data_IF_668718922073
#
_entry.id   IF_668718922073
#
_cell.length_a   1.000
_cell.length_b   1.000
_cell.length_c   1.000
_cell.angle_alpha   90.00
_cell.angle_beta   90.00
_cell.angle_gamma   90.00
#
_symmetry.space_group_name_H-M   'P 1'
#
loop_
_entity.id
_entity.type
_entity.pdbx_description
1 polymer ?
#
# COMPACT_ATOMS: atom_id res chain seq x y z
N UNK A 1 -12.58 -12.42 23.96
CA UNK A 1 -11.91 -12.51 23.69
C UNK A 1 -11.96 -10.75 23.15
N UNK A 2 -10.45 -9.80 23.20
CA UNK A 2 -10.93 -8.39 22.66
C UNK A 2 -11.20 -8.44 21.68
N UNK A 3 -12.68 -7.39 21.53
CA UNK A 3 -12.66 -7.16 20.11
C UNK A 3 -12.57 -6.37 19.30
N UNK A 4 -11.56 -5.64 19.58
CA UNK A 4 -10.49 -5.05 18.87
C UNK A 4 -9.69 -5.65 18.20
N UNK A 5 -8.89 -6.84 18.79
CA UNK A 5 -8.53 -7.69 18.29
C UNK A 5 -8.75 -8.79 17.27
N UNK A 6 -10.25 -8.85 17.33
CA UNK A 6 -11.01 -9.62 16.77
C UNK A 6 -10.79 -8.76 15.44
N UNK A 7 -11.43 -7.58 15.02
CA UNK A 7 -11.80 -6.83 13.95
C UNK A 7 -10.68 -6.63 13.23
N UNK A 8 -9.45 -6.29 13.83
CA UNK A 8 -8.26 -6.09 13.35
C UNK A 8 -7.89 -6.95 12.57
N UNK A 9 -7.30 -8.82 12.97
CA UNK A 9 -7.69 -9.58 12.25
C UNK A 9 -8.49 -10.33 11.37
N UNK A 10 -9.82 -9.38 11.36
CA UNK A 10 -10.72 -9.49 10.01
C UNK A 10 -9.86 -9.04 9.15
N UNK A 11 -10.19 -7.32 9.31
CA UNK A 11 -9.93 -6.45 8.28
C UNK A 11 -7.95 -7.32 7.62
N UNK A 12 -7.14 -8.06 8.15
CA UNK A 12 -6.07 -8.07 7.90
C UNK A 12 -6.24 -9.20 7.19
N UNK A 13 -6.94 -10.32 7.38
CA UNK A 13 -7.13 -11.42 6.68
C UNK A 13 -7.98 -11.16 5.73
N UNK A 14 -9.20 -10.12 5.20
CA UNK A 14 -9.59 -10.26 3.87
C UNK A 14 -8.33 -8.86 3.17
N UNK A 15 -7.66 -8.17 3.63
CA UNK A 15 -6.86 -7.68 2.81
C UNK A 15 -6.29 -8.32 2.18
N UNK A 16 -5.62 -9.50 2.74
CA UNK A 16 -4.92 -10.49 2.94
C UNK A 16 -5.51 -10.73 1.27
N UNK A 17 -6.62 -11.91 1.43
CA UNK A 17 -7.42 -12.03 0.40
C UNK A 17 -7.64 -11.49 -0.74
N UNK A 18 -7.96 -9.91 -0.60
CA UNK A 18 -7.75 -9.25 -1.96
C UNK A 18 -6.54 -9.33 -2.48
N UNK A 19 -5.84 -9.03 -1.83
CA UNK A 19 -3.96 -8.47 -2.67
C UNK A 19 -3.80 -9.70 -2.68
N UNK A 20 -3.93 -10.93 -2.78
CA UNK A 20 -3.38 -11.83 -2.73
C UNK A 20 -4.23 -12.04 -4.93
N UNK A 21 -5.53 -11.75 -4.67
CA UNK A 21 -5.80 -12.06 -5.99
C UNK A 21 -5.39 -10.41 -6.92
N UNK A 22 -3.84 -9.58 -6.36
CA UNK A 22 -4.00 -8.25 -7.58
C UNK A 22 -5.16 -7.38 -7.39
N UNK A 23 -5.86 -6.99 -6.43
CA UNK A 23 -7.07 -6.18 -5.78
C UNK A 23 -5.94 -5.62 -5.01
N UNK A 24 -6.34 -3.96 -5.51
CA UNK A 24 -5.32 -3.05 -4.38
C UNK A 24 -6.41 -2.86 -2.96
N UNK A 25 -6.12 -3.12 -2.15
CA UNK A 25 -6.52 -3.04 -0.52
C UNK A 25 -6.11 -1.96 -0.34
N UNK A 26 -7.16 -0.75 0.36
CA UNK A 26 -7.40 0.45 0.80
C UNK A 26 -7.76 0.62 1.80
N UNK A 27 -7.32 0.36 3.27
CA UNK A 27 -8.18 0.41 4.59
C UNK A 27 -8.32 1.88 4.74
N UNK A 28 -9.49 2.22 4.57
CA UNK A 28 -10.13 3.64 5.42
C UNK A 28 -9.15 3.96 6.89
N UNK A 29 -8.79 4.95 7.09
CA UNK A 29 -8.63 5.64 8.19
C UNK A 29 -9.33 6.25 9.25
N UNK A 30 -10.03 5.85 8.67
CA UNK A 30 -11.56 6.90 9.31
C UNK A 30 -12.91 5.55 9.65
N UNK A 31 -12.79 5.16 11.73
CA UNK A 31 -13.01 4.16 11.90
C UNK A 31 -14.67 4.89 12.07
N UNK A 32 -15.71 5.61 11.46
CA UNK A 32 -16.84 5.88 12.40
C UNK A 32 -18.23 6.25 11.15
N UNK A 33 -17.48 5.92 9.89
CA UNK A 33 -18.46 5.73 9.15
C UNK A 33 -19.11 4.83 7.82
N UNK A 34 -18.29 3.48 8.31
CA UNK A 34 -18.70 2.34 8.18
C UNK A 34 -18.44 1.90 6.85
N UNK A 35 -17.21 2.21 6.05
CA UNK A 35 -16.37 1.22 5.11
C UNK A 35 -15.21 1.74 5.82
N UNK A 36 -15.12 0.38 5.93
CA UNK A 36 -13.47 -0.10 6.68
C UNK A 36 -12.60 -0.04 5.34
N UNK A 37 -13.11 -0.08 4.68
CA UNK A 37 -11.52 -0.78 3.11
C UNK A 37 -12.51 -0.48 1.95
N UNK A 38 -11.65 0.93 0.97
CA UNK A 38 -11.86 0.50 -0.62
C UNK A 38 -11.21 -0.51 -1.24
N UNK A 39 -11.32 -0.88 -2.60
CA UNK A 39 -10.39 -2.08 -3.19
C UNK A 39 -10.47 -1.68 -4.31
N UNK A 40 -9.45 -1.72 -5.33
CA UNK A 40 -9.73 -1.37 -6.47
C UNK A 40 -8.96 -2.42 -7.35
N UNK A 41 -9.94 -2.94 -8.41
CA UNK A 41 -9.49 -3.98 -9.23
C UNK A 41 -8.33 -3.93 -9.92
N UNK A 42 -7.49 -4.82 -10.66
CA UNK A 42 -7.02 -4.67 -11.83
C UNK A 42 -7.87 -3.69 -12.84
N UNK A 43 -6.57 -2.83 -13.69
CA UNK A 43 -7.24 -1.97 -14.53
C UNK A 43 -7.05 -3.15 -16.16
N UNK A 44 -9.15 -3.29 -15.97
CA UNK A 44 -9.30 -3.87 -17.15
C UNK A 44 -8.45 -3.10 -18.78
N UNK A 45 -8.57 -4.55 -20.20
CA UNK A 45 -8.14 -3.85 -21.14
C UNK A 45 -8.54 -2.59 -21.30
N UNK A 46 -9.74 -1.93 -21.21
CA UNK A 46 -9.98 -0.66 -21.94
C UNK A 46 -9.16 0.72 -20.70
N UNK A 47 -8.18 0.36 -19.53
CA UNK A 47 -8.10 1.02 -19.08
C UNK A 47 -8.74 1.36 -17.48
N UNK A 48 -9.75 0.77 -17.06
CA UNK A 48 -11.07 1.15 -16.28
C UNK A 48 -10.30 0.03 -15.14
N UNK A 49 -10.20 1.16 -13.98
CA UNK A 49 -9.94 -0.12 -12.73
C UNK A 49 -11.86 0.14 -12.27
N UNK A 50 -12.13 -1.03 -11.55
CA UNK A 50 -13.25 -0.79 -10.60
C UNK A 50 -12.97 -0.85 -8.93
N UNK A 51 -13.85 0.28 -8.49
CA UNK A 51 -13.58 0.06 -7.26
C UNK A 51 -14.56 -0.20 -6.44
N UNK A 52 -14.68 -0.74 -5.06
CA UNK A 52 -15.82 -1.25 -4.67
C UNK A 52 -15.47 -0.85 -3.15
N UNK A 53 -16.65 -0.58 -1.95
CA UNK A 53 -16.27 -0.55 -0.86
C UNK A 53 -16.21 -1.43 0.08
N UNK A 54 -15.78 -1.89 1.17
CA UNK A 54 -15.97 -2.81 2.04
C UNK A 54 -16.40 -2.32 3.86
N UNK A 55 -17.62 -3.15 4.13
CA UNK A 55 -17.34 -3.02 5.42
C UNK A 55 -16.99 -4.55 6.10
N UNK A 56 -15.86 -4.40 6.61
CA UNK A 56 -15.60 -5.48 7.75
C UNK A 56 -16.15 -6.10 9.22
N UNK A 57 -16.55 -7.02 9.43
CA UNK A 57 -16.78 -7.21 10.84
C UNK A 57 -16.23 -8.64 11.01
N UNK A 58 -15.12 -8.67 12.22
CA UNK A 58 -14.74 -9.62 13.04
C UNK A 58 -15.21 -10.41 13.70
N UNK A 59 -15.66 -11.29 14.17
CA UNK A 59 -16.05 -12.39 15.68
C UNK A 59 -17.84 -12.34 15.68
N UNK A 60 -17.81 -13.18 16.22
CA UNK A 60 -19.41 -13.84 16.29
C UNK A 60 -20.31 -12.92 17.41
N UNK A 61 -20.35 -12.07 18.01
CA UNK A 61 -21.16 -11.14 18.40
C UNK A 61 -21.99 -10.04 17.03
N UNK A 62 -21.35 -10.04 15.65
CA UNK A 62 -21.50 -8.90 14.67
C UNK A 62 -22.66 -9.61 14.62
N UNK A 63 -23.41 -11.02 14.65
CA UNK A 63 -23.86 -11.59 13.19
C UNK A 63 -24.93 -12.96 14.09
N UNK A 64 -26.15 -12.98 13.49
CA UNK A 64 -26.80 -14.33 13.88
C UNK A 64 -26.49 -15.18 13.45
N UNK A 65 -26.07 -16.36 13.97
CA UNK A 65 -25.74 -17.55 12.76
C UNK A 65 -27.44 -18.32 12.75
N UNK A 66 -28.24 -18.42 11.60
CA UNK A 66 -28.75 -19.61 11.53
C UNK A 66 -29.07 -20.48 10.39
N UNK A 67 -29.43 -21.47 9.65
CA UNK A 67 -29.31 -23.17 9.65
C UNK A 67 -28.94 -22.50 8.64
N UNK A 68 -28.93 -21.57 6.98
CA UNK A 68 -28.66 -21.50 5.64
C UNK A 68 -27.81 -20.21 5.44
N UNK A 69 -28.17 -19.16 6.40
CA UNK A 69 -27.54 -17.76 6.60
C UNK A 69 -26.96 -17.34 8.22
N UNK A 70 -26.22 -16.25 7.59
CA UNK A 70 -25.45 -15.57 8.94
C UNK A 70 -26.92 -13.86 8.65
N UNK A 71 -26.98 -13.63 9.96
CA UNK A 71 -27.85 -12.22 9.69
C UNK A 71 -26.93 -11.22 10.22
N UNK A 72 -26.75 -10.20 9.53
CA UNK A 72 -25.83 -8.63 10.20
C UNK A 72 -26.90 -7.63 10.47
N UNK A 73 -26.98 -7.26 11.50
CA UNK A 73 -27.95 -6.31 11.80
C UNK A 73 -27.08 -5.23 12.20
N UNK A 74 -27.95 -3.88 11.53
CA UNK A 74 -27.03 -2.35 11.37
C UNK A 74 -28.07 -1.57 11.29
N UNK A 75 -27.57 -0.09 11.87
CA UNK A 75 -28.73 1.12 12.23
C UNK A 75 -29.37 1.27 10.92
N UNK A 76 -30.53 2.23 11.40
CA UNK A 76 -31.53 3.15 10.46
C UNK A 76 -29.76 4.53 9.41
N UNK A 77 -29.11 4.54 10.50
CA UNK A 77 -27.72 5.63 9.94
C UNK A 77 -27.16 5.16 9.05
N UNK A 78 -26.49 3.92 9.26
CA UNK A 78 -25.87 2.42 8.28
C UNK A 78 -26.29 2.43 7.01
N UNK A 79 -27.84 2.66 6.93
CA UNK A 79 -28.83 2.06 6.10
C UNK A 79 -28.62 3.27 4.93
N UNK A 80 -29.24 4.78 5.43
CA UNK A 80 -28.94 5.50 4.38
C UNK A 80 -27.52 6.12 4.24
N UNK A 81 -26.51 5.89 4.97
CA UNK A 81 -25.26 6.01 4.36
C UNK A 81 -24.59 5.01 3.69
N UNK A 82 -24.90 3.87 3.38
CA UNK A 82 -24.38 2.76 2.53
C UNK A 82 -25.41 2.87 0.78
N UNK A 83 -26.92 3.42 1.44
CA UNK A 83 -27.82 3.08 0.59
C UNK A 83 -26.93 4.97 -0.25
N UNK A 84 -26.59 5.91 0.18
CA UNK A 84 -25.80 6.61 -0.57
C UNK A 84 -24.56 6.72 -1.16
N UNK A 85 -23.33 5.65 -0.56
CA UNK A 85 -22.33 4.99 -1.28
C UNK A 85 -22.21 3.72 -2.07
N UNK A 86 -23.49 3.19 -2.17
CA UNK A 86 -23.89 2.59 -3.80
C UNK A 86 -24.22 2.88 -4.79
N UNK A 87 -24.29 4.38 -4.83
CA UNK A 87 -24.66 5.59 -5.91
C UNK A 87 -23.41 5.88 -6.52
N UNK A 88 -22.29 5.20 -6.02
CA UNK A 88 -20.88 5.74 -6.87
C UNK A 88 -20.13 4.13 -6.92
N UNK A 89 -20.32 3.35 -5.98
CA UNK A 89 -19.83 1.80 -6.32
C UNK A 89 -20.36 1.20 -5.38
N UNK A 90 -19.93 -0.24 -5.80
CA UNK A 90 -20.49 -1.63 -4.78
C UNK A 90 -20.03 -1.73 -3.62
N UNK A 91 -20.91 -1.99 -2.31
CA UNK A 91 -20.57 -1.94 -1.61
C UNK A 91 -20.61 -3.46 -0.90
N UNK A 92 -19.69 -4.25 -0.54
CA UNK A 92 -19.64 -5.38 0.52
C UNK A 92 -19.69 -5.35 1.73
N UNK A 93 -20.87 -6.31 2.50
CA UNK A 93 -20.56 -6.59 3.95
C UNK A 93 -19.76 -7.40 3.61
N UNK A 94 -18.57 -7.83 4.69
CA UNK A 94 -17.89 -9.19 5.32
C UNK A 94 -17.87 -9.22 6.70
N UNK A 95 -17.31 -10.65 7.06
CA UNK A 95 -18.02 -10.92 7.95
C UNK A 95 -17.13 -12.48 8.81
N UNK A 96 -15.92 -12.08 9.47
CA UNK A 96 -15.35 -12.77 9.78
C UNK A 96 -15.24 -13.88 10.61
N UNK A 97 -15.81 -15.28 11.11
CA UNK A 97 -16.33 -16.30 12.27
C UNK A 97 -14.75 -16.61 12.55
N UNK A 98 -14.26 -15.87 13.74
CA UNK A 98 -12.91 -15.75 14.65
C UNK A 98 -13.00 -17.45 14.46
N UNK A 99 -13.76 -18.51 15.41
CA UNK A 99 -14.04 -19.88 15.58
C UNK A 99 -13.26 -20.78 14.61
N UNK A 100 -13.21 -20.51 12.54
CA UNK A 100 -13.24 -21.07 12.03
C UNK A 100 -12.57 -20.37 10.79
N UNK A 101 -11.85 -19.31 11.06
CA UNK A 101 -11.34 -18.04 10.02
C UNK A 101 -12.29 -18.02 9.01
N UNK A 102 -13.50 -18.11 8.55
CA UNK A 102 -14.41 -18.37 7.66
C UNK A 102 -14.82 -16.80 7.18
N UNK A 103 -14.37 -16.51 6.10
CA UNK A 103 -15.33 -15.08 5.85
C UNK A 103 -16.02 -15.30 4.84
N UNK A 104 -17.28 -14.86 5.09
CA UNK A 104 -18.30 -14.72 4.57
C UNK A 104 -18.46 -12.98 3.81
N UNK A 105 -19.10 -13.22 2.71
CA UNK A 105 -19.76 -12.13 2.08
C UNK A 105 -20.79 -11.80 1.45
N UNK A 106 -21.52 -10.46 1.44
CA UNK A 106 -22.18 -10.23 0.65
C UNK A 106 -22.51 -8.95 -0.17
N UNK A 107 -23.24 -8.92 -1.11
CA UNK A 107 -23.13 -7.55 -1.90
C UNK A 107 -24.45 -6.53 -1.68
N UNK A 108 -24.13 -5.69 -0.93
CA UNK A 108 -24.82 -4.31 -0.14
C UNK A 108 -25.93 -4.25 -0.95
N UNK A 109 -27.14 -5.03 -0.83
CA UNK A 109 -27.97 -4.73 -1.91
C UNK A 109 -29.29 -4.78 -1.39
N UNK A 110 -30.55 -3.83 -2.11
CA UNK A 110 -31.98 -3.98 -1.01
C UNK A 110 -32.46 -5.19 -1.30
N UNK A 111 -32.31 -5.80 -2.42
CA UNK A 111 -32.93 -7.29 -2.47
C UNK A 111 -32.56 -7.92 -1.22
N UNK A 112 -31.51 -8.27 -0.36
CA UNK A 112 -30.77 -8.65 0.62
C UNK A 112 -31.50 -7.75 2.44
N UNK A 113 -31.89 -6.81 2.12
CA UNK A 113 -32.10 -5.95 3.40
C UNK A 113 -33.39 -5.98 3.60
N UNK A 114 -33.57 -6.06 5.01
CA UNK A 114 -34.83 -6.26 5.36
C UNK A 114 -35.40 -4.88 6.58
N UNK A 115 -36.20 -4.40 6.04
CA UNK A 115 -36.54 -3.49 7.86
C UNK A 115 -37.33 -4.01 9.42
N UNK A 116 -36.57 -4.07 9.96
CA UNK A 116 -37.48 -4.73 10.98
C UNK A 116 -37.74 -3.62 11.87
N UNK A 117 -38.47 -3.58 13.05
CA UNK A 117 -38.76 -2.50 13.87
C UNK A 117 -37.92 -1.37 14.80
N UNK A 118 -36.85 -2.02 14.58
CA UNK A 118 -36.06 -1.17 15.70
C UNK A 118 -34.64 -0.58 14.33
N UNK A 119 -34.42 -2.00 13.80
CA UNK A 119 -33.02 -1.75 13.26
C UNK A 119 -33.11 -2.46 11.61
N UNK A 120 -32.32 -2.29 10.66
CA UNK A 120 -31.99 -3.04 9.70
C UNK A 120 -31.15 -4.32 9.84
N UNK A 121 -31.63 -5.43 9.26
CA UNK A 121 -30.86 -6.85 8.11
C UNK A 121 -30.65 -7.09 7.26
N UNK A 122 -29.08 -7.74 7.00
CA UNK A 122 -28.76 -7.95 6.03
C UNK A 122 -28.72 -9.75 6.09
N UNK A 123 -28.79 -10.50 5.17
CA UNK A 123 -28.88 -12.13 5.44
C UNK A 123 -27.70 -12.65 3.83
N UNK A 124 -26.51 -13.09 4.69
CA UNK A 124 -25.54 -12.89 4.25
C UNK A 124 -25.24 -14.89 3.90
N UNK A 125 -25.79 -15.26 2.96
CA UNK A 125 -25.50 -16.93 2.66
C UNK A 125 -24.56 -17.77 2.88
N UNK A 126 -24.54 -18.70 3.89
CA UNK A 126 -23.53 -19.88 4.07
C UNK A 126 -22.45 -20.08 3.35
N UNK A 127 -23.33 -20.03 1.54
CA UNK A 127 -22.39 -20.26 0.41
C UNK A 127 -21.42 -19.52 0.28
N UNK A 128 -21.76 -18.43 0.29
CA UNK A 128 -21.03 -16.91 -0.15
C UNK A 128 -20.15 -16.96 0.76
N UNK A 129 -18.83 -17.90 0.77
CA UNK A 129 -17.50 -17.56 1.72
C UNK A 129 -16.56 -17.37 0.34
N UNK A 130 -15.71 -16.29 1.18
CA UNK A 130 -14.71 -15.47 0.59
C UNK A 130 -13.57 -16.58 0.42
N UNK A 131 -13.42 -17.14 -1.12
CA UNK A 131 -12.80 -17.80 -1.89
C UNK A 131 -12.15 -17.78 -3.24
N UNK A 132 -11.34 -18.42 -3.84
CA UNK A 132 -11.21 -18.34 -5.01
C UNK A 132 -11.97 -18.63 -6.13
N UNK A 133 -13.27 -19.06 -5.83
CA UNK A 133 -14.69 -19.03 -6.96
C UNK A 133 -15.51 -17.76 -6.70
N UNK A 134 -15.47 -16.87 -5.66
CA UNK A 134 -15.82 -15.89 -5.15
C UNK A 134 -15.28 -14.86 -6.07
N UNK A 135 -14.04 -15.10 -6.27
CA UNK A 135 -13.42 -13.34 -7.35
C UNK A 135 -14.39 -13.18 -8.69
N UNK A 136 -14.80 -14.09 -9.20
CA UNK A 136 -15.28 -14.17 -10.40
C UNK A 136 -16.78 -14.03 -10.11
N UNK A 137 -17.44 -14.68 -9.24
CA UNK A 137 -18.86 -13.21 -8.90
C UNK A 137 -18.88 -11.83 -8.55
N UNK A 138 -17.60 -11.61 -7.43
CA UNK A 138 -17.66 -10.26 -7.17
C UNK A 138 -17.60 -9.75 -8.46
N UNK A 139 -16.61 -10.13 -9.18
CA UNK A 139 -15.40 -9.18 -10.41
C UNK A 139 -17.46 -9.27 -11.45
N UNK A 140 -18.20 -10.16 -12.04
CA UNK A 140 -18.98 -9.76 -12.65
C UNK A 140 -20.19 -9.26 -11.88
N UNK A 141 -20.34 -9.03 -10.44
CA UNK A 141 -21.01 -8.04 -9.83
C UNK A 141 -20.79 -6.59 -9.84
N UNK A 142 -19.41 -6.28 -10.07
CA UNK A 142 -19.12 -4.75 -10.16
C UNK A 142 -19.08 -4.68 -11.52
N UNK A 143 -18.95 -5.70 -12.77
CA UNK A 143 -19.18 -5.06 -13.97
C UNK A 143 -20.66 -5.08 -14.39
N UNK A 144 -21.59 -5.77 -13.64
CA UNK A 144 -23.19 -5.24 -13.75
C UNK A 144 -23.73 -3.61 -13.40
N UNK A 145 -22.73 -3.33 -12.27
CA UNK A 145 -23.55 -2.58 -11.27
C UNK A 145 -22.77 -1.13 -12.70
N UNK A 146 -21.60 -1.73 -13.15
CA UNK A 146 -21.34 -0.27 -14.04
C UNK A 146 -22.14 -0.46 -15.45
N UNK A 147 -22.49 -1.33 -15.79
CA UNK A 147 -23.18 -1.24 -17.23
C UNK A 147 -24.81 -0.70 -17.04
N UNK A 148 -24.93 -0.94 -15.68
CA UNK A 148 -26.48 0.21 -14.94
C UNK A 148 -26.02 1.46 -15.21
N UNK A 149 -24.76 1.63 -14.72
CA UNK A 149 -24.26 2.75 -14.81
C UNK A 149 -24.17 3.35 -16.50
N UNK A 150 -23.66 2.91 -17.29
CA UNK A 150 -23.31 2.95 -18.24
C UNK A 150 -24.42 3.51 -19.68
N UNK A 151 -25.63 2.64 -19.12
CA UNK A 151 -26.76 2.79 -20.03
C UNK A 151 -27.13 4.35 -19.71
N UNK A 152 -26.99 4.93 -18.36
CA UNK A 152 -27.16 6.16 -18.42
C UNK A 152 -26.48 7.00 -18.62
N UNK A 153 -25.16 6.97 -19.34
CA UNK A 153 -23.85 8.18 -19.52
C UNK A 153 -23.66 8.06 -20.55
N UNK A 154 -24.26 6.72 -21.53
CA UNK A 154 -23.71 7.00 -23.00
C UNK A 154 -24.82 7.51 -24.01
N UNK A 155 -24.87 8.83 -23.29
CA UNK A 155 -25.75 10.01 -24.17
C UNK A 155 -24.29 11.45 -24.20
N UNK A 156 -23.42 11.03 -24.29
CA UNK A 156 -22.26 11.97 -24.78
C UNK A 156 -21.15 11.60 -25.48
N UNK A 157 -20.61 12.49 -26.43
CA UNK A 157 -19.56 12.06 -27.62
C UNK A 157 -18.32 11.68 -26.79
N UNK A 158 -17.38 10.93 -27.42
CA UNK A 158 -16.05 10.81 -27.17
C UNK A 158 -14.92 11.70 -27.88
N UNK A 159 -14.13 12.32 -27.05
CA UNK A 159 -12.33 12.66 -27.29
C UNK A 159 -11.44 11.61 -27.96
N UNK A 160 -10.63 12.09 -29.59
CA UNK A 160 -9.70 11.13 -30.03
C UNK A 160 -8.38 11.49 -29.33
N UNK A 161 -7.37 10.35 -29.12
CA UNK A 161 -6.11 10.27 -28.41
C UNK A 161 -4.94 11.09 -29.98
N UNK A 162 -3.72 11.56 -29.59
CA UNK A 162 -3.62 12.45 -30.39
C UNK A 162 -1.78 11.81 -31.11
N UNK A 163 -1.45 12.10 -31.74
CA UNK A 163 0.00 11.28 -32.62
C UNK A 163 1.43 11.29 -32.15
N UNK A 164 1.60 12.74 -31.03
CA UNK A 164 2.67 13.02 -30.57
C UNK A 164 2.81 12.20 -28.69
N UNK A 165 2.37 11.60 -28.46
CA UNK A 165 2.51 10.92 -27.40
C UNK A 165 3.69 9.52 -27.24
N UNK A 166 4.58 9.45 -26.10
CA UNK A 166 5.50 8.18 -26.14
C UNK A 166 4.60 7.09 -25.44
N UNK A 167 4.48 6.15 -25.83
CA UNK A 167 3.87 5.00 -25.34
C UNK A 167 4.63 3.62 -24.88
N UNK A 168 4.46 3.33 -24.03
CA UNK A 168 4.89 1.86 -23.03
C UNK A 168 4.37 1.00 -22.78
N UNK A 169 4.97 -0.38 -23.17
CA UNK A 169 3.75 -1.77 -22.82
C UNK A 169 4.94 -2.82 -23.07
N UNK A 170 4.29 -3.87 -21.95
CA UNK A 170 5.25 -4.94 -22.16
C UNK A 170 4.31 -6.22 -22.91
N UNK A 171 5.06 -6.93 -23.45
CA UNK A 171 4.67 -8.13 -24.15
C UNK A 171 5.39 -9.29 -23.65
N UNK A 172 5.04 -10.74 -24.23
CA UNK A 172 5.59 -11.74 -23.88
C UNK A 172 5.35 -12.65 -24.79
N UNK A 173 6.91 -12.73 -25.80
CA UNK A 173 6.90 -13.56 -26.92
C UNK A 173 6.87 -15.02 -26.84
N UNK A 174 6.35 -15.14 -27.67
CA UNK A 174 6.01 -16.88 -27.87
C UNK A 174 7.07 -17.34 -28.75
N UNK A 175 8.19 -16.72 -29.53
CA UNK A 175 9.29 -17.15 -29.93
C UNK A 175 10.36 -17.19 -29.01
N UNK A 176 11.42 -18.14 -29.40
CA UNK A 176 12.43 -19.28 -28.75
C UNK A 176 12.66 -18.51 -27.40
N UNK A 177 12.09 -18.31 -25.98
CA UNK A 177 12.75 -18.32 -24.90
C UNK A 177 10.99 -17.83 -23.91
N UNK A 178 10.10 -17.67 -23.99
CA UNK A 178 9.23 -17.06 -23.73
C UNK A 178 9.17 -15.63 -22.62
N UNK A 179 10.12 -15.13 -23.49
CA UNK A 179 11.19 -13.71 -22.59
C UNK A 179 9.65 -12.78 -22.96
N UNK A 180 10.12 -12.00 -21.30
CA UNK A 180 9.25 -10.37 -21.55
C UNK A 180 10.23 -9.85 -22.70
N UNK A 181 9.27 -8.73 -23.32
CA UNK A 181 9.79 -7.48 -24.04
C UNK A 181 9.29 -6.37 -23.09
N UNK A 182 9.97 -5.02 -23.50
CA UNK A 182 9.62 -3.61 -23.38
C UNK A 182 9.33 -3.38 -25.03
N UNK A 183 8.15 -2.91 -25.15
CA UNK A 183 8.08 -1.94 -26.56
C UNK A 183 7.58 -0.41 -25.88
N UNK A 184 8.41 0.13 -27.04
CA UNK A 184 8.67 2.06 -26.36
C UNK A 184 8.34 2.30 -28.15
N UNK A 185 7.22 3.32 -27.83
CA UNK A 185 6.69 3.78 -29.18
C UNK A 185 6.58 5.29 -28.87
N UNK A 186 6.87 6.00 -30.60
CA UNK A 186 7.04 7.48 -30.49
C UNK A 186 6.52 7.92 -31.82
N UNK A 187 5.60 8.33 -32.03
CA UNK A 187 5.11 9.11 -33.23
C UNK A 187 4.75 7.28 -34.28
N UNK A 188 6.06 7.26 -35.33
CA UNK A 188 6.18 6.12 -35.93
C UNK A 188 6.98 5.19 -35.91
N UNK A 189 8.01 5.43 -35.03
CA UNK A 189 9.29 4.83 -34.22
C UNK A 189 8.94 4.02 -33.23
N UNK A 190 9.30 2.60 -33.29
CA UNK A 190 8.86 1.43 -32.44
C UNK A 190 9.93 0.89 -32.19
N UNK A 191 10.58 0.94 -30.72
CA UNK A 191 11.55 -0.31 -30.57
C UNK A 191 10.54 -1.74 -29.44
N UNK A 192 11.12 -2.68 -29.71
CA UNK A 192 10.96 -4.19 -28.89
C UNK A 192 12.57 -4.61 -28.41
N UNK A 193 12.07 -4.23 -26.88
CA UNK A 193 13.65 -4.65 -26.72
C UNK A 193 13.40 -6.28 -25.41
N UNK A 194 14.47 -7.17 -25.54
CA UNK A 194 14.09 -8.05 -24.49
C UNK A 194 14.61 -8.30 -23.47
N UNK A 195 13.83 -8.61 -22.48
CA UNK A 195 14.49 -8.43 -21.13
C UNK A 195 14.97 -9.19 -20.38
N UNK A 196 15.27 -10.65 -21.23
CA UNK A 196 15.92 -12.01 -21.00
C UNK A 196 14.77 -12.28 -19.92
N UNK A 197 13.88 -12.56 -19.58
CA UNK A 197 13.30 -12.97 -18.14
C UNK A 197 12.27 -13.80 -18.90
N UNK A 198 12.43 -14.87 -18.33
CA UNK A 198 11.17 -15.97 -18.39
C UNK A 198 9.81 -16.29 -17.20
N UNK A 199 8.85 -15.71 -17.38
CA UNK A 199 8.00 -15.47 -15.81
C UNK A 199 7.73 -16.91 -15.75
N UNK A 200 7.28 -17.24 -14.17
CA UNK A 200 7.13 -18.21 -13.59
C UNK A 200 5.58 -18.83 -13.95
N UNK A 201 5.25 -19.70 -14.00
CA UNK A 201 3.76 -20.08 -13.97
C UNK A 201 2.52 -19.23 -14.14
N UNK A 202 2.43 -18.42 -13.10
CA UNK A 202 1.61 -17.40 -12.82
C UNK A 202 2.09 -16.16 -12.35
N UNK A 203 3.86 -15.43 -13.00
CA UNK A 203 4.03 -14.16 -12.80
C UNK A 203 3.73 -12.98 -13.65
N UNK A 204 2.94 -13.75 -15.20
CA UNK A 204 2.60 -12.73 -16.23
C UNK A 204 1.19 -13.03 -16.35
N UNK A 205 0.01 -11.65 -16.17
CA UNK A 205 -0.74 -11.63 -16.24
C UNK A 205 -1.25 -11.11 -17.54
N UNK A 206 -2.22 -12.11 -18.64
CA UNK A 206 -2.01 -12.07 -19.65
C UNK A 206 -3.02 -10.88 -20.23
N UNK A 207 -4.03 -10.44 -19.13
CA UNK A 207 -4.87 -9.40 -19.63
C UNK A 207 -4.23 -7.92 -19.24
N UNK A 208 -3.81 -8.08 -18.37
CA UNK A 208 -2.79 -6.82 -18.08
C UNK A 208 -1.45 -6.24 -19.37
N UNK A 209 -1.29 -7.66 -19.83
CA UNK A 209 0.03 -8.03 -20.28
C UNK A 209 1.59 -7.07 -19.54
N UNK A 210 1.72 -7.84 -18.17
CA UNK A 210 2.18 -7.16 -17.47
C UNK A 210 2.93 -8.08 -16.29
N UNK A 211 3.79 -8.40 -15.65
CA UNK A 211 4.15 -9.00 -14.23
C UNK A 211 3.16 -8.86 -13.58
N UNK A 212 2.77 -9.50 -12.14
CA UNK A 212 1.98 -9.24 -11.31
C UNK A 212 2.52 -9.25 -10.09
N UNK A 213 2.33 -8.82 -9.07
CA UNK A 213 2.79 -8.51 -7.52
C UNK A 213 3.59 -9.58 -7.27
N UNK A 214 3.63 -11.28 -7.18
CA UNK A 214 4.04 -12.16 -7.05
C UNK A 214 5.94 -12.05 -7.88
N UNK A 215 6.08 -11.28 -8.87
CA UNK A 215 7.22 -11.27 -9.28
C UNK A 215 8.05 -10.67 -8.66
N UNK A 216 9.19 -10.88 -8.60
CA UNK A 216 10.79 -9.95 -8.09
C UNK A 216 11.16 -8.53 -8.67
N UNK A 217 10.32 -9.17 -10.15
CA UNK A 217 10.79 -7.86 -10.60
C UNK A 217 9.31 -6.26 -10.92
N UNK A 218 8.49 -7.14 -9.97
CA UNK A 218 6.83 -6.13 -10.30
C UNK A 218 7.37 -4.63 -10.38
N UNK A 219 7.75 -4.50 -9.09
CA UNK A 219 7.78 -2.81 -8.80
C UNK A 219 8.80 -2.30 -9.68
N UNK A 220 10.18 -2.97 -9.85
CA UNK A 220 11.31 -2.05 -11.15
C UNK A 220 10.81 -1.72 -12.42
N UNK A 221 9.60 -2.96 -12.76
CA UNK A 221 9.50 -2.60 -14.40
C UNK A 221 8.71 -1.40 -14.02
N UNK A 222 7.37 -1.15 -13.10
CA UNK A 222 6.15 -0.43 -13.18
C UNK A 222 7.26 1.00 -13.12
N UNK A 223 8.49 1.26 -12.10
CA UNK A 223 9.37 2.48 -11.82
C UNK A 223 10.16 2.85 -13.32
N UNK A 224 10.48 1.84 -13.83
CA UNK A 224 11.22 1.63 -15.12
C UNK A 224 10.30 2.59 -16.09
N UNK A 225 9.19 2.28 -16.24
CA UNK A 225 8.25 2.71 -16.88
C UNK A 225 8.26 4.03 -16.90
N UNK A 226 8.31 4.46 -15.32
CA UNK A 226 7.79 5.65 -14.76
C UNK A 226 9.37 6.59 -15.12
N UNK A 227 10.51 6.32 -14.74
CA UNK A 227 11.70 6.82 -15.40
C UNK A 227 11.64 6.81 -17.02
N UNK A 228 11.67 5.87 -17.58
CA UNK A 228 11.25 6.34 -19.03
C UNK A 228 10.55 7.70 -19.44
N UNK A 229 9.37 7.79 -19.38
CA UNK A 229 8.58 8.58 -19.39
C UNK A 229 8.94 10.01 -18.65
N UNK A 230 9.83 9.95 -17.35
CA UNK A 230 10.34 11.65 -17.50
C UNK A 230 11.37 11.89 -17.32
N UNK A 231 12.06 11.01 -18.08
CA UNK A 231 13.30 10.81 -18.78
C UNK A 231 13.32 11.41 -20.46
N UNK A 232 12.23 10.92 -20.99
CA UNK A 232 11.68 11.27 -22.03
C UNK A 232 11.00 12.87 -22.21
N UNK A 233 10.17 13.26 -20.98
CA UNK A 233 9.47 14.68 -20.63
C UNK A 233 10.55 15.55 -21.26
N UNK A 234 11.92 15.43 -20.20
CA UNK A 234 12.79 15.92 -19.86
C UNK A 234 13.75 16.46 -21.44
N UNK A 235 13.43 15.59 -22.24
CA UNK A 235 14.30 16.07 -23.73
C UNK A 235 13.22 16.70 -24.80
N UNK A 236 13.43 17.39 -25.36
CA UNK A 236 12.93 17.85 -26.95
C UNK A 236 11.86 17.09 -27.50
N UNK A 237 11.07 16.20 -26.97
CA UNK A 237 10.38 15.61 -27.80
C UNK A 237 10.81 14.96 -29.68
N UNK A 238 11.72 14.12 -29.77
CA UNK A 238 11.91 14.55 -30.83
C UNK A 238 12.38 13.25 -31.38
N UNK A 239 12.76 12.64 -32.66
CA UNK A 239 13.16 11.27 -32.79
C UNK A 239 14.91 10.96 -32.61
N UNK A 240 15.85 11.92 -32.62
CA UNK A 240 16.59 12.29 -32.40
C UNK A 240 16.83 12.33 -31.22
N UNK A 241 15.69 12.46 -29.84
CA UNK A 241 15.78 12.37 -28.80
C UNK A 241 15.28 10.84 -28.17
N UNK A 242 14.42 10.41 -28.80
CA UNK A 242 14.42 9.21 -28.65
C UNK A 242 15.03 7.89 -29.29
N UNK A 243 15.30 7.91 -30.44
CA UNK A 243 17.12 7.63 -30.13
C UNK A 243 17.96 7.32 -28.83
N UNK A 244 18.32 8.57 -28.60
CA UNK A 244 19.12 8.73 -27.62
C UNK A 244 18.17 8.00 -26.02
N UNK A 245 17.43 7.98 -25.90
CA UNK A 245 16.40 7.19 -24.82
C UNK A 245 16.32 6.35 -25.26
N UNK A 246 16.40 5.22 -26.24
CA UNK A 246 16.36 3.85 -26.79
C UNK A 246 17.64 3.45 -26.54
N UNK A 247 19.17 4.32 -26.62
CA UNK A 247 20.28 3.90 -26.53
C UNK A 247 20.46 3.87 -25.04
N UNK A 248 19.92 4.41 -23.91
CA UNK A 248 20.30 4.51 -22.78
C UNK A 248 19.31 3.48 -21.97
N UNK A 249 18.50 3.01 -22.45
CA UNK A 249 17.38 1.97 -22.28
C UNK A 249 18.17 0.69 -22.55
N UNK A 250 18.84 0.56 -23.74
CA UNK A 250 19.15 -0.70 -23.98
C UNK A 250 20.43 -1.04 -22.97
N UNK A 251 21.21 0.03 -22.97
CA UNK A 251 22.46 -0.15 -21.69
C UNK A 251 21.76 -0.43 -20.59
N UNK A 252 20.70 0.34 -19.74
CA UNK A 252 20.07 -0.30 -18.92
C UNK A 252 19.72 -1.70 -18.57
N UNK A 253 19.14 -2.34 -19.32
CA UNK A 253 18.93 -3.70 -19.82
C UNK A 253 19.82 -4.23 -19.85
N UNK A 254 20.65 -4.52 -20.95
CA UNK A 254 21.70 -5.22 -21.24
C UNK A 254 21.70 -6.59 -20.87
N UNK A 255 21.13 -6.90 -21.47
CA UNK A 255 20.78 -8.09 -22.28
C UNK A 255 20.22 -9.16 -20.31
N UNK A 256 20.01 -8.52 -19.71
CA UNK A 256 19.12 -9.38 -17.84
C UNK A 256 18.47 -7.82 -17.10
N UNK A 257 17.17 -8.42 -16.97
CA UNK A 257 16.47 -8.01 -16.63
C UNK A 257 16.47 -7.26 -15.23
N UNK A 258 17.46 -8.08 -14.47
CA UNK A 258 17.84 -7.80 -12.78
C UNK A 258 19.03 -6.20 -13.33
N UNK A 259 19.52 -6.00 -14.05
CA UNK A 259 20.01 -4.72 -14.41
C UNK A 259 19.18 -3.35 -14.36
N UNK A 260 17.60 -3.85 -14.66
CA UNK A 260 16.56 -2.84 -14.74
C UNK A 260 16.48 -2.40 -13.06
N UNK A 261 16.59 -3.45 -12.29
CA UNK A 261 15.86 -3.79 -10.90
C UNK A 261 17.38 -2.89 -10.15
N UNK A 262 18.57 -3.14 -10.68
CA UNK A 262 19.79 -2.42 -9.65
C UNK A 262 19.80 -0.72 -10.80
N UNK A 263 19.25 -1.02 -11.51
CA UNK A 263 19.56 0.72 -11.68
C UNK A 263 18.43 1.00 -11.26
N UNK A 264 17.25 0.64 -11.08
CA UNK A 264 16.18 1.55 -10.64
C UNK A 264 16.43 1.84 -9.41
N UNK A 265 17.02 0.77 -8.44
CA UNK A 265 17.42 1.02 -6.79
C UNK A 265 18.58 2.03 -6.65
N UNK A 266 19.58 1.53 -7.25
CA UNK A 266 20.60 2.84 -7.60
C UNK A 266 20.62 4.18 -7.79
N UNK A 267 19.53 4.12 -8.98
CA UNK A 267 19.02 5.90 -9.54
C UNK A 267 18.43 6.64 -9.03
N UNK A 268 17.29 5.94 -7.74
CA UNK A 268 16.17 6.30 -6.67
C UNK A 268 16.84 6.69 -5.47
N UNK A 269 18.69 6.10 -5.21
CA UNK A 269 19.37 6.40 -3.94
C UNK A 269 20.20 7.29 -4.17
N UNK A 270 20.56 7.68 -5.71
CA UNK A 270 21.43 8.42 -5.95
C UNK A 270 21.33 10.04 -5.12
N UNK A 271 22.76 9.83 -4.40
CA UNK A 271 23.04 10.98 -3.38
C UNK A 271 22.57 10.82 -2.23
N UNK A 272 21.38 9.81 -1.79
CA UNK A 272 21.55 9.47 -0.40
C UNK A 272 22.42 8.92 0.47
N UNK A 273 23.68 8.45 -0.11
CA UNK A 273 24.47 7.46 0.43
C UNK A 273 24.31 6.70 0.48
N UNK A 274 23.16 5.70 0.46
CA UNK A 274 22.67 4.53 0.32
C UNK A 274 23.74 3.71 -0.35
N UNK A 275 24.23 2.32 -0.05
CA UNK A 275 24.71 1.30 -1.28
C UNK A 275 24.12 1.07 -2.09
N UNK A 276 25.04 0.64 -3.32
CA UNK A 276 24.81 0.20 -4.22
C UNK A 276 23.50 -0.97 -4.33
N UNK A 277 22.18 -1.54 -5.26
CA UNK A 277 22.12 -2.61 -4.73
C UNK A 277 23.25 -4.06 -5.03
N UNK A 278 24.01 -3.81 -5.87
CA UNK A 278 25.08 -5.12 -5.17
C UNK A 278 25.88 -5.06 -4.17
N UNK A 279 25.89 -4.01 -3.75
CA UNK A 279 26.48 -4.65 -1.80
C UNK A 279 25.26 -4.98 -1.13
N UNK A 280 24.30 -4.55 -1.05
CA UNK A 280 23.39 -5.32 -0.39
C UNK A 280 23.12 -6.85 -0.62
N UNK A 281 23.43 -7.50 -2.23
CA UNK A 281 23.18 -8.82 -2.36
C UNK A 281 24.56 -9.28 -1.71
N UNK A 282 25.76 -8.97 -1.85
CA UNK A 282 27.33 -9.29 -1.00
C UNK A 282 27.08 -9.54 0.06
N UNK A 283 26.38 -8.64 0.72
CA UNK A 283 26.19 -8.83 2.45
C UNK A 283 24.96 -9.99 2.41
N UNK A 284 23.93 -9.94 2.33
CA UNK A 284 23.12 -11.00 1.83
C UNK A 284 23.99 -12.43 1.71
N UNK A 285 24.55 -12.86 0.42
CA UNK A 285 25.72 -13.50 0.06
C UNK A 285 26.53 -13.74 1.12
N UNK A 286 27.46 -13.60 2.02
CA UNK A 286 28.13 -13.45 3.05
C UNK A 286 27.56 -14.05 4.60
N UNK A 287 25.83 -13.65 4.56
CA UNK A 287 25.45 -13.97 5.84
C UNK A 287 24.92 -15.65 5.35
N UNK A 288 24.36 -15.58 4.30
CA UNK A 288 23.56 -17.01 3.49
C UNK A 288 24.34 -18.10 3.64
N UNK A 289 25.84 -17.89 3.09
CA UNK A 289 26.33 -18.68 1.77
C UNK A 289 25.81 -19.35 0.98
N UNK A 290 24.82 -18.56 0.65
CA UNK A 290 24.27 -18.52 -0.64
C UNK A 290 24.38 -18.08 -2.25
N UNK A 291 24.43 -18.34 -3.52
CA UNK A 291 25.01 -18.12 -4.64
C UNK A 291 23.62 -17.04 -5.30
N UNK A 292 24.20 -16.49 -5.56
CA UNK A 292 23.18 -15.44 -6.33
C UNK A 292 22.04 -15.88 -7.29
N UNK A 293 22.20 -17.25 -7.68
CA UNK A 293 21.35 -18.22 -8.72
C UNK A 293 20.37 -19.12 -7.71
N UNK A 294 20.39 -18.98 -6.22
CA UNK A 294 19.82 -19.74 -5.33
C UNK A 294 18.76 -18.59 -4.48
N UNK A 295 18.53 -17.69 -4.80
CA UNK A 295 17.76 -16.87 -4.42
C UNK A 295 17.33 -15.78 -4.82
N UNK A 296 15.76 -15.02 -5.09
CA UNK A 296 15.48 -13.97 -5.56
C UNK A 296 15.20 -12.54 -4.43
N UNK A 297 15.67 -11.50 -5.32
CA UNK A 297 15.62 -10.25 -4.75
C UNK A 297 14.98 -9.14 -5.43
N UNK A 298 14.13 -8.20 -4.51
CA UNK A 298 13.22 -7.73 -4.87
C UNK A 298 13.42 -6.33 -4.05
N UNK A 299 13.63 -5.06 -4.84
CA UNK A 299 13.95 -4.54 -4.32
C UNK A 299 12.48 -3.68 -4.58
N UNK A 300 12.29 -3.00 -3.36
CA UNK A 300 11.10 -2.40 -2.54
C UNK A 300 11.45 -0.75 -1.65
N UNK A 301 11.57 0.25 -3.18
CA UNK A 301 11.93 1.57 -2.86
C UNK A 301 13.55 1.64 -2.68
N UNK A 302 13.87 1.64 -0.93
CA UNK A 302 14.98 1.41 -0.22
C UNK A 302 15.56 0.10 0.14
N UNK A 303 14.79 -0.58 0.28
CA UNK A 303 14.88 -1.84 1.53
C UNK A 303 15.37 -2.54 -0.04
N UNK A 304 15.34 -3.96 0.54
CA UNK A 304 15.20 -5.59 -0.53
C UNK A 304 14.89 -6.81 0.47
N UNK A 305 13.77 -7.56 -0.28
CA UNK A 305 13.54 -8.71 0.49
C UNK A 305 14.24 -9.64 -0.74
N UNK A 306 14.32 -10.35 0.55
CA UNK A 306 15.43 -11.74 -0.22
C UNK A 306 14.56 -13.03 -0.09
N UNK A 307 13.89 -13.49 -1.40
CA UNK A 307 13.43 -15.35 -1.01
C UNK A 307 14.14 -15.96 -1.29
N UNK A 308 14.49 -16.82 -0.17
CA UNK A 308 14.92 -18.51 -0.92
C UNK A 308 14.24 -19.65 -0.40
N UNK A 309 15.04 -20.62 -1.03
CA UNK A 309 14.00 -22.05 -0.36
C UNK A 309 13.61 -22.54 1.17
N UNK A 310 14.53 -21.12 1.95
CA UNK A 310 14.30 -21.84 3.42
C UNK A 310 13.62 -20.66 3.91
N UNK A 311 13.39 -19.92 3.48
CA UNK A 311 12.41 -18.90 3.81
C UNK A 311 13.07 -17.44 3.39
N UNK A 312 12.21 -16.02 3.90
CA UNK A 312 12.54 -14.85 2.96
C UNK A 312 13.05 -13.95 4.33
N UNK A 313 13.87 -13.34 3.87
CA UNK A 313 14.59 -12.18 4.47
C UNK A 313 14.72 -10.76 3.94
N UNK A 314 14.59 -9.76 4.79
CA UNK A 314 14.86 -8.06 4.63
C UNK A 314 16.23 -7.91 5.08
N UNK A 315 16.59 -7.07 4.37
CA UNK A 315 18.00 -6.40 4.17
C UNK A 315 17.58 -5.07 3.93
N UNK A 316 18.31 -4.35 5.29
CA UNK A 316 18.27 -2.92 5.25
C UNK A 316 19.77 -2.41 5.41
N UNK A 317 19.97 -1.15 5.78
CA UNK A 317 20.55 -0.30 6.45
C UNK A 317 21.05 1.16 7.18
N UNK A 318 21.20 1.96 7.94
CA UNK A 318 20.90 3.14 8.32
C UNK A 318 20.45 3.94 7.48
N UNK A 319 21.23 4.12 6.06
CA UNK A 319 21.04 5.19 4.85
C UNK A 319 19.25 4.48 4.61
N UNK A 320 19.43 3.29 4.21
CA UNK A 320 18.21 3.11 3.50
C UNK A 320 16.91 3.08 4.23
N UNK A 321 16.89 2.82 5.53
CA UNK A 321 15.98 3.12 6.45
C UNK A 321 15.65 4.49 6.69
N UNK A 322 16.81 5.54 6.73
CA UNK A 322 16.39 6.53 6.67
C UNK A 322 16.17 7.10 5.55
N UNK A 323 16.09 7.28 4.20
CA UNK A 323 15.21 7.46 3.42
C UNK A 323 13.93 7.16 3.69
N UNK A 324 13.72 5.46 3.67
CA UNK A 324 12.20 5.32 4.17
C UNK A 324 11.41 6.54 4.97
N UNK A 325 11.98 6.49 6.27
CA UNK A 325 11.47 7.07 7.29
C UNK A 325 11.23 8.76 7.04
N UNK A 326 12.50 9.33 5.82
CA UNK A 326 12.19 10.56 5.37
C UNK A 326 10.79 10.20 4.49
N UNK A 327 10.72 9.52 3.59
CA UNK A 327 9.31 9.61 2.90
C UNK A 327 8.52 9.38 3.29
N UNK A 328 8.02 9.07 4.47
CA UNK A 328 6.64 9.00 4.92
C UNK A 328 6.50 10.13 5.92
N UNK A 329 7.65 10.66 6.65
CA UNK A 329 7.61 11.79 7.23
C UNK A 329 6.96 13.14 6.82
N UNK A 330 8.20 13.32 5.72
CA UNK A 330 8.09 14.52 4.50
C UNK A 330 6.70 14.64 3.66
N UNK A 331 6.47 13.33 3.54
CA UNK A 331 4.94 13.62 2.40
C UNK A 331 3.79 13.46 3.60
N UNK A 332 3.82 13.83 4.51
CA UNK A 332 2.78 13.32 5.85
C UNK A 332 1.96 11.80 5.33
N UNK A 333 2.84 10.36 5.46
CA UNK A 333 2.17 9.29 4.75
C UNK A 333 1.57 8.60 6.06
N UNK A 334 0.47 9.48 6.41
CA UNK A 334 -0.06 9.29 7.86
C UNK A 334 -0.25 7.18 7.97
N UNK A 335 -0.79 6.64 7.02
CA UNK A 335 -1.19 5.28 6.77
C UNK A 335 0.40 4.65 6.92
N UNK A 336 1.57 4.75 5.86
CA UNK A 336 3.09 4.45 6.47
C UNK A 336 3.84 4.41 7.70
N UNK A 337 2.93 5.66 8.25
CA UNK A 337 4.03 5.60 9.48
C UNK A 337 3.39 4.76 11.13
N UNK A 338 2.12 4.50 10.58
CA UNK A 338 1.29 3.66 11.29
C UNK A 338 1.75 2.17 11.08
N UNK A 339 1.97 1.66 10.10
CA UNK A 339 2.23 0.36 9.44
C UNK A 339 3.46 0.02 9.32
N UNK A 340 4.33 1.02 9.18
CA UNK A 340 5.46 0.66 8.92
C UNK A 340 6.64 0.92 9.54
N UNK A 341 6.47 1.68 10.74
CA UNK A 341 6.87 2.12 12.03
C UNK A 341 6.60 1.45 13.60
N UNK A 342 7.69 1.88 14.44
CA UNK A 342 7.88 1.19 15.38
C UNK A 342 6.67 2.39 16.38
N UNK A 343 5.91 2.66 17.20
CA UNK A 343 5.23 3.19 18.24
C UNK A 343 6.47 3.22 19.07
N UNK A 344 6.91 2.11 19.92
CA UNK A 344 7.60 2.03 21.13
C UNK A 344 9.08 2.90 20.78
N UNK A 345 9.75 2.50 19.51
CA UNK A 345 10.90 3.51 19.20
C UNK A 345 10.61 4.69 19.12
N UNK A 346 9.32 5.28 18.45
CA UNK A 346 9.21 6.60 18.62
C UNK A 346 8.75 6.94 20.12
N UNK A 347 8.47 6.73 20.91
CA UNK A 347 7.75 6.84 22.58
C UNK A 347 9.58 7.06 23.23
N UNK A 348 10.50 5.83 22.92
CA UNK A 348 12.01 6.66 23.32
C UNK A 348 12.74 7.56 22.92
N UNK A 349 12.44 7.79 21.56
CA UNK A 349 13.05 9.13 21.03
C UNK A 349 12.36 10.49 21.74
N UNK A 350 10.59 9.99 22.04
CA UNK A 350 10.20 11.16 22.69
C UNK A 350 10.84 11.42 24.12
N UNK A 351 10.99 10.45 24.46
CA UNK A 351 11.13 10.57 26.33
C UNK A 351 12.72 10.66 26.57
N UNK A 352 13.62 11.07 25.40
CA UNK A 352 14.56 11.29 26.06
C UNK A 352 14.86 12.30 26.15
N UNK A 353 14.06 13.56 25.09
CA UNK A 353 14.49 15.11 25.12
C UNK A 353 12.86 15.70 26.33
N UNK A 354 11.51 15.26 25.61
CA UNK A 354 10.60 15.58 26.36
C UNK A 354 10.02 17.19 25.42
N UNK A 355 8.86 16.99 25.31
CA UNK A 355 8.13 18.45 24.89
C UNK A 355 7.15 18.85 25.63
N UNK A 356 7.29 20.28 25.86
CA UNK A 356 6.53 21.07 26.70
C UNK A 356 5.40 21.36 26.02
N UNK A 357 3.96 21.03 26.32
CA UNK A 357 2.67 21.01 25.98
C UNK A 357 2.51 22.62 25.15
N UNK A 358 3.05 23.57 25.82
CA UNK A 358 2.77 24.69 25.07
C UNK A 358 3.92 24.72 23.41
N UNK A 359 4.60 23.89 23.39
CA UNK A 359 5.11 23.82 22.28
C UNK A 359 4.33 23.03 21.22
N UNK A 360 4.08 21.81 21.84
CA UNK A 360 4.11 20.51 21.07
C UNK A 360 2.63 20.88 20.54
N UNK A 361 1.14 21.16 21.35
CA UNK A 361 0.13 20.88 21.25
C UNK A 361 -0.57 21.95 19.85
N UNK A 362 0.27 23.33 19.74
CA UNK A 362 0.09 23.81 18.44
C UNK A 362 0.29 23.04 17.20
N UNK A 363 1.31 22.99 17.44
CA UNK A 363 2.18 22.37 16.06
C UNK A 363 1.27 20.91 15.74
N UNK A 364 0.67 20.07 16.84
CA UNK A 364 -0.24 19.02 16.66
C UNK A 364 -1.42 19.50 16.05
N UNK A 365 -2.02 20.22 16.44
CA UNK A 365 -3.46 20.73 16.14
C UNK A 365 -3.35 20.94 14.82
N UNK A 366 -1.91 22.11 14.35
CA UNK A 366 -1.63 22.23 12.64
C UNK A 366 -2.10 20.96 11.54
N UNK A 367 -0.99 20.12 12.54
CA UNK A 367 -1.48 18.74 11.20
C UNK A 367 -2.54 18.07 11.66
N UNK A 368 -3.13 18.19 12.38
CA UNK A 368 -4.17 17.58 12.84
C UNK A 368 -5.48 18.32 11.44
N UNK A 369 -5.63 19.46 11.29
CA UNK A 369 -5.76 20.46 10.19
C UNK A 369 -5.88 19.98 9.13
N UNK A 370 -4.09 19.82 8.63
CA UNK A 370 -3.74 19.54 7.43
C UNK A 370 -4.28 18.52 7.06
N UNK A 371 -3.98 16.93 8.02
CA UNK A 371 -4.60 16.03 7.93
C UNK A 371 -5.97 15.56 6.81
N UNK A 372 -7.01 16.67 8.27
CA UNK A 372 -8.76 16.08 7.64
C UNK A 372 -8.41 17.40 6.27
N UNK A 373 -8.24 18.89 5.66
CA UNK A 373 -8.06 19.54 5.05
C UNK A 373 -7.76 18.50 3.51
N UNK A 374 -6.26 18.00 3.65
CA UNK A 374 -6.25 16.86 2.71
C UNK A 374 -7.15 15.21 2.52
N UNK A 375 -7.68 15.00 3.17
CA UNK A 375 -8.73 13.85 3.27
C UNK A 375 -10.20 14.03 2.56
N UNK A 376 -10.36 15.83 3.14
CA UNK A 376 -11.47 16.17 2.17
C UNK A 376 -11.33 16.35 1.03
N UNK A 377 -10.23 16.80 0.41
CA UNK A 377 -9.91 17.03 -0.63
C UNK A 377 -9.55 16.21 -1.67
N UNK A 378 -8.54 15.21 -1.41
CA UNK A 378 -9.16 13.87 -2.28
C UNK A 378 -9.94 13.16 -2.04
N UNK A 379 -10.94 12.78 -1.42
CA UNK A 379 -12.24 12.21 -0.82
C UNK A 379 -13.32 13.08 -2.10
N UNK A 380 -13.02 14.83 -1.81
CA UNK A 380 -14.06 15.38 -2.85
C UNK A 380 -13.81 15.27 -4.55
N UNK A 381 -12.26 14.58 -4.94
CA UNK A 381 -12.13 14.85 -6.23
C UNK A 381 -12.37 13.48 -6.74
N UNK A 382 -12.53 12.29 -6.01
CA UNK A 382 -12.99 10.94 -5.97
C UNK A 382 -14.41 10.64 -6.39
N UNK A 383 -14.99 11.32 -4.70
CA UNK A 383 -16.84 11.00 -4.56
C UNK A 383 -17.95 11.70 -4.89
N UNK A 384 -16.58 13.22 -5.33
CA UNK A 384 -17.47 14.42 -5.30
C UNK A 384 -18.24 14.96 -4.21
N UNK A 385 -18.83 14.35 -2.59
CA UNK A 385 -19.31 14.71 -1.60
C UNK A 385 -18.41 14.52 -0.29
N UNK A 386 -18.23 14.91 0.76
CA UNK A 386 -17.38 14.70 1.72
C UNK A 386 -18.42 14.71 2.87
N UNK A 387 -19.33 15.33 3.00
CA UNK A 387 -20.26 15.15 4.16
C UNK A 387 -20.68 14.11 5.21
N UNK A 388 -19.98 12.96 4.77
CA UNK A 388 -19.62 12.02 5.60
C UNK A 388 -18.53 12.01 6.33
N UNK A 389 -17.52 12.57 6.01
CA UNK A 389 -16.35 12.96 6.95
C UNK A 389 -16.49 13.42 8.33
N UNK A 390 -17.42 14.51 8.15
CA UNK A 390 -17.80 15.44 9.26
C UNK A 390 -18.24 14.84 10.42
N UNK A 391 -18.26 13.75 10.66
CA UNK A 391 -18.79 12.88 11.62
C UNK A 391 -17.17 12.49 12.57
N UNK A 392 -16.42 11.72 11.86
CA UNK A 392 -15.32 11.46 12.09
C UNK A 392 -14.21 12.51 12.45
N UNK A 393 -14.29 13.22 11.51
CA UNK A 393 -13.39 14.90 11.89
C UNK A 393 -13.82 15.41 13.16
N UNK A 394 -14.99 15.59 13.65
CA UNK A 394 -15.52 15.58 14.85
C UNK A 394 -15.30 14.62 16.23
N UNK A 395 -15.35 13.63 15.63
CA UNK A 395 -14.20 12.37 16.90
C UNK A 395 -12.81 12.63 17.50
N UNK A 396 -11.98 12.61 16.16
CA UNK A 396 -10.90 12.82 16.34
C UNK A 396 -10.69 14.42 17.04
N UNK A 397 -11.18 15.45 16.63
CA UNK A 397 -11.43 16.35 17.66
C UNK A 397 -11.66 16.02 19.14
N UNK A 398 -12.43 15.26 19.45
CA UNK A 398 -12.52 15.15 20.96
C UNK A 398 -11.58 14.08 21.56
N UNK A 399 -11.13 13.36 20.84
CA UNK A 399 -10.15 12.37 21.19
C UNK A 399 -8.99 13.50 20.98
N UNK A 400 -8.41 14.57 20.21
CA UNK A 400 -7.38 15.30 20.56
C UNK A 400 -7.76 16.08 21.93
N UNK A 401 -8.76 16.64 22.35
CA UNK A 401 -9.48 17.75 23.46
C UNK A 401 -8.78 16.59 24.60
N UNK A 402 -9.06 15.73 24.90
CA UNK A 402 -9.01 14.38 26.23
C UNK A 402 -7.82 14.26 25.70
N UNK A 403 -6.86 14.09 24.86
CA UNK A 403 -5.12 13.94 24.86
C UNK A 403 -4.73 15.10 25.71
N UNK A 404 -5.01 15.93 24.97
CA UNK A 404 -4.52 17.77 25.81
C UNK A 404 -4.58 17.43 27.03
N UNK A 405 -5.98 17.58 27.92
CA UNK A 405 -5.62 17.40 28.99
C UNK A 405 -4.89 16.21 29.85
N UNK A 406 -4.51 15.20 28.88
CA UNK A 406 -3.79 13.94 29.82
C UNK A 406 -2.23 14.11 29.82
N UNK A 407 -2.14 15.35 28.40
CA UNK A 407 -0.65 15.63 28.34
C UNK A 407 0.70 15.94 29.52
N UNK A 408 0.10 16.34 30.40
CA UNK A 408 1.36 16.81 31.13
C UNK A 408 1.41 14.97 32.79
N UNK A 409 0.26 14.17 32.09
CA UNK A 409 -0.26 13.31 33.44
C UNK A 409 0.76 11.47 32.16
N UNK A 410 0.98 12.04 31.23
CA UNK A 410 1.98 10.81 30.28
C UNK A 410 3.35 11.15 30.23
N UNK A 411 3.99 9.76 30.32
CA UNK A 411 5.52 9.95 30.02
C UNK A 411 5.79 10.19 28.51
N UNK A 412 5.28 9.39 27.93
CA UNK A 412 5.23 9.38 25.99
C UNK A 412 4.08 9.99 25.81
N UNK A 413 3.98 11.09 25.19
CA UNK A 413 2.97 11.67 24.73
C UNK A 413 2.69 10.89 23.02
N UNK A 414 3.65 9.91 22.46
CA UNK A 414 3.68 9.41 21.67
C UNK A 414 2.73 7.72 21.72
N UNK A 415 3.34 7.69 22.52
CA UNK A 415 2.30 6.21 23.55
C UNK A 415 0.41 6.96 23.74
N UNK A 416 0.68 8.10 23.90
CA UNK A 416 -0.56 8.60 24.63
C UNK A 416 -1.48 8.63 23.05
N UNK A 417 -0.74 8.98 21.73
CA UNK A 417 -1.57 9.13 21.11
C UNK A 417 -2.06 8.20 20.35
N UNK A 418 -0.92 7.16 20.35
CA UNK A 418 -1.31 5.60 19.66
C UNK A 418 -2.17 4.79 20.52
N UNK A 419 -2.79 5.33 22.02
CA UNK A 419 -3.56 4.71 22.60
C UNK A 419 -5.04 5.42 22.25
N UNK A 420 -5.07 6.33 21.56
CA UNK A 420 -5.85 7.21 22.01
C UNK A 420 -6.40 6.72 20.53
N UNK A 421 -5.80 7.38 19.31
CA UNK A 421 -6.02 6.77 17.94
C UNK A 421 -4.93 6.36 17.40
N UNK A 422 -4.37 5.04 16.77
CA UNK A 422 -3.51 4.65 16.26
C UNK A 422 -2.98 4.95 14.73
N UNK A 423 -4.36 5.10 14.39
CA UNK A 423 -4.44 5.48 12.56
C UNK A 423 -4.00 7.06 12.04
N UNK A 424 -5.04 7.69 12.86
CA UNK A 424 -4.68 9.37 13.42
C UNK A 424 -4.17 10.31 14.08
N UNK A 425 -4.35 9.61 15.33
CA UNK A 425 -3.50 10.91 16.21
C UNK A 425 -1.79 10.31 16.51
N UNK A 426 -1.81 9.09 16.52
CA UNK A 426 -0.12 8.82 16.32
C UNK A 426 0.39 9.26 15.43
N UNK A 427 0.20 8.96 13.90
CA UNK A 427 0.77 9.52 12.74
C UNK A 427 0.98 10.80 12.97
N UNK A 428 0.14 11.60 13.13
CA UNK A 428 0.16 13.16 13.64
C UNK A 428 1.21 13.43 14.97
N UNK A 429 1.01 12.59 15.63
CA UNK A 429 2.28 12.74 17.16
C UNK A 429 3.52 13.06 16.68
N UNK A 430 4.01 12.19 15.68
CA UNK A 430 4.84 11.89 15.41
C UNK A 430 5.80 12.77 14.39
N UNK A 431 5.18 13.07 13.23
CA UNK A 431 5.11 13.97 12.29
C UNK A 431 5.25 15.59 13.20
N UNK A 432 4.13 15.72 14.41
CA UNK A 432 4.50 16.87 14.80
C UNK A 432 5.98 16.85 15.92
N UNK A 433 6.48 15.84 16.56
CA UNK A 433 8.04 15.16 17.21
C UNK A 433 8.69 16.41 15.93
N UNK A 434 8.74 15.26 14.71
CA UNK A 434 9.77 15.83 13.95
C UNK A 434 9.85 17.21 13.46
N UNK A 435 9.04 17.63 13.39
CA UNK A 435 8.52 19.45 13.08
C UNK A 435 9.33 20.02 14.00
N UNK A 436 9.43 19.76 15.19
CA UNK A 436 9.97 20.30 16.83
C UNK A 436 11.32 19.91 17.23
N UNK A 437 11.36 18.19 16.91
CA UNK A 437 13.01 17.96 17.25
C UNK A 437 13.58 18.34 15.65
N UNK A 438 14.95 18.12 15.88
CA UNK A 438 16.09 17.71 14.91
C UNK A 438 15.87 16.52 14.42
N UNK A 439 15.32 16.58 13.11
CA UNK A 439 14.61 15.13 12.16
C UNK A 439 16.00 14.20 12.13
N UNK A 440 16.89 14.77 11.35
CA UNK A 440 18.00 13.96 11.21
C UNK A 440 18.35 13.15 12.68
N UNK A 441 18.62 14.02 13.80
CA UNK A 441 19.09 13.56 15.39
C UNK A 441 17.72 11.80 14.91
N UNK A 442 16.77 12.54 15.20
CA UNK A 442 15.53 11.23 14.85
C UNK A 442 15.56 10.10 14.23
N UNK A 443 16.03 10.43 12.87
CA UNK A 443 16.02 9.43 12.47
C UNK A 443 17.22 8.31 12.54
N UNK A 444 18.64 9.02 13.23
CA UNK A 444 19.60 8.08 13.25
C UNK A 444 19.27 7.53 15.17
N UNK A 445 18.83 7.62 15.80
CA UNK A 445 18.24 7.29 17.08
C UNK A 445 16.92 5.83 16.29
N UNK A 446 16.07 6.54 15.51
CA UNK A 446 15.34 5.31 15.71
C UNK A 446 16.20 4.08 14.63
N UNK A 447 17.26 4.94 13.73
CA UNK A 447 17.72 3.28 13.06
C UNK A 447 18.50 2.32 14.36
N UNK A 448 19.11 3.35 15.70
CA UNK A 448 20.09 2.55 16.49
C UNK A 448 19.15 1.87 17.03
N UNK A 449 17.60 2.44 17.43
CA UNK A 449 17.05 1.37 18.39
C UNK A 449 16.22 0.76 17.55
N UNK A 450 16.15 0.53 15.86
CA UNK A 450 15.64 -0.52 15.23
C UNK A 450 16.36 -1.29 15.14
N UNK A 451 17.65 -1.44 14.87
CA UNK A 451 19.25 -2.24 14.37
C UNK A 451 19.87 -2.88 15.64
N UNK A 452 20.04 -1.70 16.45
CA UNK A 452 21.50 -2.20 17.34
C UNK A 452 20.60 -2.81 18.91
N UNK A 453 19.44 -2.08 19.14
CA UNK A 453 18.89 -2.68 20.41
C UNK A 453 17.64 -3.59 20.41
N UNK A 454 17.16 -3.61 18.66
CA UNK A 454 16.14 -5.39 18.56
C UNK A 454 16.78 -6.18 18.86
N UNK A 455 15.84 -7.65 18.77
CA UNK A 455 16.58 -8.44 18.88
C UNK A 455 17.16 -9.36 17.37
N UNK A 456 15.61 -9.06 16.67
CA UNK A 456 15.53 -9.44 15.54
C UNK A 456 16.61 -9.69 13.80
N UNK A 457 17.67 -8.25 13.90
CA UNK A 457 18.08 -8.09 13.17
C UNK A 457 19.79 -8.30 13.62
N UNK A 458 20.57 -8.90 12.60
CA UNK A 458 22.00 -9.41 12.47
C UNK A 458 22.96 -8.56 11.71
N UNK A 459 23.86 -8.21 12.10
CA UNK A 459 24.35 -6.85 11.32
C UNK A 459 25.92 -7.84 10.64
N UNK A 460 26.13 -7.40 9.59
CA UNK A 460 26.91 -8.01 8.33
C UNK A 460 27.89 -6.52 7.96
N UNK A 461 29.20 -6.77 8.05
CA UNK A 461 30.16 -5.99 7.35
C UNK A 461 30.82 -6.44 6.56
N UNK A 462 30.85 -5.63 4.95
CA UNK A 462 31.33 -6.43 4.15
C UNK A 462 32.90 -6.34 3.91
N UNK A 463 33.17 -5.26 5.10
CA UNK A 463 34.82 -4.80 5.14
C UNK A 463 35.07 -4.69 6.63
N UNK A 464 35.82 -5.78 7.62
CA UNK A 464 35.52 -5.74 8.75
C UNK A 464 36.52 -4.85 9.38
N UNK A 465 37.72 -4.60 8.12
CA UNK A 465 39.01 -3.75 8.75
C UNK A 465 38.58 -2.45 8.24
N UNK A 466 37.76 -2.40 7.78
CA UNK A 466 37.45 -0.53 7.52
C UNK A 466 35.97 -0.35 8.50
N UNK A 467 36.54 0.44 9.58
CA UNK A 467 35.45 1.32 10.37
C UNK A 467 34.16 1.95 9.99
N UNK A 468 34.59 2.31 8.73
CA UNK A 468 33.59 3.19 7.91
C UNK A 468 32.89 2.58 6.90
N UNK A 469 33.08 1.30 6.81
CA UNK A 469 32.08 0.01 5.61
C UNK A 469 30.65 0.21 6.26
N UNK A 470 29.73 0.33 4.91
CA UNK A 470 28.39 0.37 5.07
C UNK A 470 28.47 -0.60 6.06
N UNK A 471 27.47 -1.00 7.38
CA UNK A 471 26.98 -1.99 8.08
C UNK A 471 25.63 -2.06 7.23
N UNK A 472 25.22 -3.44 7.03
CA UNK A 472 24.21 -4.00 6.45
C UNK A 472 23.34 -5.18 7.95
N UNK A 473 22.23 -4.65 7.97
CA UNK A 473 21.28 -5.51 9.04
C UNK A 473 20.45 -6.17 8.71
N UNK A 474 19.64 -7.57 8.43
CA UNK A 474 19.33 -8.71 7.91
C UNK A 474 18.60 -9.52 9.00
N UNK A 475 17.36 -9.60 8.74
CA UNK A 475 16.22 -10.43 9.64
C UNK A 475 15.42 -11.44 9.28
N UNK A 476 15.25 -12.35 9.58
CA UNK A 476 14.06 -13.19 8.83
C UNK A 476 12.62 -12.08 8.41
N UNK A 477 11.99 -12.78 7.71
CA UNK A 477 10.80 -12.10 7.13
C UNK A 477 9.51 -13.01 6.89
N UNK A 478 8.46 -12.88 7.27
CA UNK A 478 7.03 -13.22 7.41
C UNK A 478 6.54 -13.05 6.07
N UNK A 479 6.94 -12.95 4.79
CA UNK A 479 6.86 -13.38 3.58
C UNK A 479 5.11 -13.86 2.92
#
# INVERSE_FOLDING_TARGET
MNHFRTERKAIYDTAKFFTEFGWIFREQPVVDLGVDAIVETPMDENGKVNIFGLQIKGGESNFQRKRNFLTFYFSERHYHYWNAIIENYPLLIILQESSSDKIYWQEYNNKFITKTTKNWKLDIPLENILNEESKGIIANTLFNFQNNERLNITNLPSLKKSHDELTINYSKSHEKADSIHINICYGKNTIELNLFYKPKKNEWDEEESFLNWESQYYYSLLEFKRYIHSRFEKMNKSARSFDKLVTEVKSIVNNNIENVQEFIFDYRNSGNDVPNYSAFLKAFELHSNLSRKQYEAQALDHIIYIKTKEGAFEISCYQSLTEYLKYYIENNSYNEIYTETDEYIWSEIYVDAGIKKSKFIPVMQNELEEYWRSLYKRIKEEIGRTNHLDESKDKSWRMFKTFINLYDESESIIELAYDFDEMVLYPIAVISMMKIFNAHVCYLEYCELEFDAGKEWESISLDDEDCNAPIFHIRSSVI
#
